data_IF_114023448344
#
_entry.id   IF_114023448344
#
_cell.length_a   1.000
_cell.length_b   1.000
_cell.length_c   1.000
_cell.angle_alpha   90.00
_cell.angle_beta   90.00
_cell.angle_gamma   90.00
#
_symmetry.space_group_name_H-M   'P 1'
#
loop_
_entity.id
_entity.type
_entity.pdbx_description
1 polymer ?
#
# COMPACT_ATOMS: atom_id res chain seq x y z
N UNK A 1 -11.72 -1.43 -5.16
CA UNK A 1 -10.53 -0.65 -5.35
C UNK A 1 -9.54 -0.42 -6.42
N UNK A 2 -10.51 -0.47 -7.56
CA UNK A 2 -10.54 0.08 -9.15
C UNK A 2 -11.41 1.02 -9.28
N UNK A 3 -11.33 1.96 -8.41
CA UNK A 3 -12.22 3.15 -8.29
C UNK A 3 -12.09 4.39 -9.74
N UNK A 4 -12.83 4.60 -10.57
CA UNK A 4 -12.50 5.38 -11.59
C UNK A 4 -11.92 6.65 -11.35
N UNK A 5 -11.64 7.49 -9.94
CA UNK A 5 -11.39 8.29 -9.28
C UNK A 5 -9.82 8.36 -9.20
N UNK A 6 -9.01 9.49 -9.45
CA UNK A 6 -7.75 9.52 -9.74
C UNK A 6 -6.86 9.20 -7.81
N UNK A 7 -7.88 9.88 -6.62
CA UNK A 7 -7.78 9.77 -5.06
C UNK A 7 -8.12 8.73 -5.00
N UNK A 8 -8.51 7.72 -5.12
CA UNK A 8 -8.80 6.23 -4.38
C UNK A 8 -8.24 4.88 -4.45
N UNK A 9 -8.23 4.19 -3.96
CA UNK A 9 -8.08 2.81 -4.66
C UNK A 9 -6.36 3.14 -4.78
N UNK A 10 -6.34 2.42 -5.62
CA UNK A 10 -4.44 2.41 -6.29
C UNK A 10 -4.44 3.02 -7.18
N UNK A 11 -5.15 3.75 -7.63
CA UNK A 11 -4.73 5.63 -8.08
C UNK A 11 -4.77 6.55 -7.39
N UNK A 12 -4.86 6.05 -5.77
CA UNK A 12 -4.69 6.95 -4.74
C UNK A 12 -3.23 6.44 -4.22
N UNK A 13 -3.01 5.27 -4.27
CA UNK A 13 -1.40 5.16 -3.84
C UNK A 13 -0.45 5.37 -4.58
N UNK A 14 -1.15 5.21 -5.73
CA UNK A 14 0.43 6.07 -7.21
C UNK A 14 0.35 7.60 -6.89
N UNK A 15 -0.83 7.99 -6.54
CA UNK A 15 -0.49 9.74 -6.44
C UNK A 15 0.12 10.12 -5.23
N UNK A 16 0.34 9.34 -3.90
CA UNK A 16 0.51 9.42 -2.70
C UNK A 16 2.12 9.42 -2.87
N UNK A 17 2.64 8.43 -4.11
CA UNK A 17 3.99 7.69 -4.26
C UNK A 17 4.52 9.07 -5.07
N UNK A 18 3.95 9.57 -6.23
CA UNK A 18 3.92 10.83 -6.57
C UNK A 18 4.52 11.84 -5.64
N UNK A 19 3.69 12.12 -5.18
CA UNK A 19 3.40 13.22 -4.05
C UNK A 19 5.18 13.07 -3.43
N UNK A 20 5.41 11.91 -2.56
CA UNK A 20 6.57 11.35 -1.99
C UNK A 20 7.87 11.73 -3.02
N UNK A 21 7.97 11.11 -4.07
CA UNK A 21 8.94 11.61 -5.17
C UNK A 21 9.30 12.63 -5.37
N UNK A 22 8.24 13.87 -5.03
CA UNK A 22 7.95 15.30 -5.15
C UNK A 22 9.01 15.66 -4.61
N UNK A 23 8.76 15.58 -2.97
CA UNK A 23 8.93 16.14 -2.16
C UNK A 23 10.34 17.09 -1.71
N UNK A 24 11.15 16.47 -2.37
CA UNK A 24 12.52 16.97 -2.13
C UNK A 24 12.86 18.25 -3.26
N UNK A 25 11.89 18.28 -4.20
CA UNK A 25 12.20 19.45 -5.20
C UNK A 25 10.72 20.55 -4.93
N UNK A 26 9.95 20.55 -3.73
CA UNK A 26 9.18 21.26 -3.80
C UNK A 26 8.94 21.93 -2.04
N UNK A 27 10.19 21.24 -1.24
CA UNK A 27 9.81 21.26 0.26
C UNK A 27 11.12 20.87 0.93
N UNK A 28 11.15 22.01 2.56
CA UNK A 28 12.00 21.41 2.98
C UNK A 28 12.24 20.30 3.87
N UNK A 29 13.31 19.80 4.23
CA UNK A 29 13.82 18.96 5.17
C UNK A 29 12.80 18.63 5.78
N UNK A 30 12.52 19.93 7.13
CA UNK A 30 11.77 19.68 8.22
C UNK A 30 9.92 19.23 7.66
N UNK A 31 9.76 19.74 6.45
CA UNK A 31 8.18 19.09 5.95
C UNK A 31 8.31 17.56 5.47
N UNK A 32 9.32 17.32 4.59
CA UNK A 32 9.60 16.34 4.18
C UNK A 32 9.03 14.79 5.23
N UNK A 33 9.97 15.31 6.39
CA UNK A 33 9.72 14.65 7.72
C UNK A 33 8.69 14.73 8.01
N UNK A 34 7.83 15.88 8.86
CA UNK A 34 6.74 15.41 8.39
C UNK A 34 5.18 14.88 7.83
N UNK A 35 5.60 14.86 6.46
CA UNK A 35 4.85 14.24 5.55
C UNK A 35 4.53 12.88 5.84
N UNK A 36 6.13 12.52 5.65
CA UNK A 36 6.39 10.99 5.74
C UNK A 36 5.76 10.15 7.08
N UNK A 37 6.38 11.29 8.21
CA UNK A 37 5.61 10.77 9.38
C UNK A 37 4.21 10.36 10.00
N UNK A 38 3.37 11.66 9.26
CA UNK A 38 1.75 11.53 9.18
C UNK A 38 1.54 10.48 8.14
N UNK A 39 2.34 9.74 7.27
CA UNK A 39 1.82 8.84 6.32
C UNK A 39 2.06 7.55 7.33
N UNK A 40 3.11 7.40 7.94
CA UNK A 40 3.56 6.16 8.84
C UNK A 40 2.36 6.37 10.00
N UNK A 41 1.66 7.37 10.38
CA UNK A 41 0.87 7.49 11.84
C UNK A 41 -0.86 6.99 11.11
N UNK A 42 -0.96 8.12 10.25
CA UNK A 42 -2.45 7.14 9.48
C UNK A 42 -2.49 6.04 9.16
N UNK A 43 -1.35 5.46 9.01
CA UNK A 43 -1.61 3.83 8.65
C UNK A 43 -1.58 2.82 9.93
N UNK A 44 -0.15 3.26 10.78
CA UNK A 44 -0.26 2.12 11.96
C UNK A 44 -1.02 2.59 13.29
N UNK A 45 -0.51 3.59 13.58
CA UNK A 45 -1.74 4.54 14.79
C UNK A 45 -3.16 4.84 15.09
N UNK A 46 -3.77 5.23 13.26
CA UNK A 46 -5.04 5.15 13.16
C UNK A 46 -5.60 3.70 12.23
N UNK A 47 -4.55 3.29 11.76
CA UNK A 47 -5.25 1.96 10.93
C UNK A 47 -5.66 2.73 9.46
N UNK A 48 -5.81 3.90 9.05
CA UNK A 48 -6.43 3.99 7.76
C UNK A 48 -5.07 3.61 6.65
N UNK A 49 -5.91 2.66 5.53
CA UNK A 49 -5.31 2.61 4.71
C UNK A 49 -4.08 1.92 4.44
N UNK A 50 -3.34 1.28 5.88
CA UNK A 50 -2.09 0.08 6.42
C UNK A 50 -2.73 -1.14 5.77
N UNK A 51 -1.39 -1.86 6.54
CA UNK A 51 -1.81 -3.35 6.52
C UNK A 51 -2.74 -4.07 7.17
N UNK A 52 -3.43 -3.43 8.10
CA UNK A 52 -4.43 -4.15 8.50
C UNK A 52 -6.05 -4.57 8.22
N UNK A 53 -6.06 -3.52 7.12
CA UNK A 53 -7.51 -4.05 6.21
C UNK A 53 -7.14 -4.71 5.25
N UNK A 54 -5.94 -4.77 4.70
CA UNK A 54 -5.09 -5.95 3.83
C UNK A 54 -5.41 -7.37 4.73
N UNK A 55 -5.02 -7.86 5.60
CA UNK A 55 -5.01 -8.88 6.40
C UNK A 55 -6.69 -9.40 6.80
N UNK A 56 -7.67 -8.41 7.51
CA UNK A 56 -8.35 -8.55 7.58
C UNK A 56 -9.12 -9.29 5.96
N UNK A 57 -9.19 -8.23 4.44
CA UNK A 57 -9.44 -8.91 3.61
C UNK A 57 -8.68 -10.29 3.33
N UNK A 58 -7.83 -10.60 3.34
CA UNK A 58 -7.16 -11.77 3.09
C UNK A 58 -8.04 -12.82 4.00
N UNK A 59 -7.99 -12.68 4.91
CA UNK A 59 -8.58 -13.19 5.98
C UNK A 59 -9.85 -13.73 5.58
N UNK A 60 -11.04 -12.74 4.98
CA UNK A 60 -11.96 -13.09 4.27
C UNK A 60 -12.14 -14.04 2.65
N UNK A 61 -10.90 -13.81 2.36
CA UNK A 61 -10.33 -14.43 0.90
C UNK A 61 -10.37 -16.09 1.32
N UNK A 62 -9.96 -16.39 2.63
CA UNK A 62 -9.42 -17.62 3.28
C UNK A 62 -11.03 -18.42 3.84
N UNK A 63 -11.71 -17.92 4.44
CA UNK A 63 -12.62 -18.26 4.83
C UNK A 63 -13.76 -18.57 3.22
N UNK A 64 -13.62 -17.28 2.43
CA UNK A 64 -14.29 -17.46 1.09
C UNK A 64 -14.20 -18.68 0.41
N UNK A 65 -12.19 -19.08 0.48
CA UNK A 65 -12.33 -20.38 -0.76
C UNK A 65 -12.45 -21.55 -0.02
N UNK A 66 -12.46 -22.12 1.34
CA UNK A 66 -13.09 -22.44 2.49
C UNK A 66 -14.90 -23.08 1.89
N UNK A 67 -15.39 -21.80 2.40
CA UNK A 67 -16.79 -22.18 2.03
C UNK A 67 -17.31 -21.97 0.37
N UNK A 68 -16.59 -21.59 -0.12
CA UNK A 68 -17.23 -21.58 -1.77
C UNK A 68 -16.39 -22.83 -2.37
N UNK A 69 -15.37 -23.42 -1.87
CA UNK A 69 -14.46 -24.25 -2.28
C UNK A 69 -13.56 -23.85 -3.56
N UNK A 70 -13.58 -22.61 -3.57
CA UNK A 70 -12.95 -21.99 -4.77
C UNK A 70 -11.23 -21.65 -4.43
N UNK A 71 -10.34 -22.62 -5.34
CA UNK A 71 -8.99 -22.51 -4.67
C UNK A 71 -8.51 -21.17 -5.15
N UNK A 72 -9.20 -20.37 -5.70
CA UNK A 72 -8.29 -19.58 -6.61
C UNK A 72 -8.35 -18.00 -5.20
N UNK A 73 -9.51 -18.20 -4.44
CA UNK A 73 -9.24 -17.49 -3.30
C UNK A 73 -8.45 -17.65 -2.15
N UNK A 74 -7.68 -18.47 -2.05
CA UNK A 74 -6.61 -18.88 -0.89
C UNK A 74 -5.79 -18.49 -1.69
N UNK A 75 -5.46 -18.53 -3.00
CA UNK A 75 -3.93 -18.02 -3.83
C UNK A 75 -4.15 -16.83 -3.41
N UNK A 76 -5.70 -15.64 -3.94
CA UNK A 76 -5.72 -14.05 -3.44
C UNK A 76 -5.76 -14.09 -1.88
N UNK A 77 -5.94 -15.30 -0.89
CA UNK A 77 -5.79 -14.05 -0.01
C UNK A 77 -4.20 -14.55 0.79
N UNK A 78 -3.19 -15.00 0.09
CA UNK A 78 -1.84 -15.24 0.07
C UNK A 78 -1.13 -13.83 -0.56
N UNK A 79 -1.49 -13.71 -1.49
CA UNK A 79 -1.31 -12.71 -2.05
C UNK A 79 -1.50 -11.05 -0.84
N UNK A 80 -3.04 -10.96 -0.92
CA UNK A 80 -3.43 -9.73 -0.13
C UNK A 80 -2.55 -9.79 1.00
N UNK A 81 -1.89 -11.10 1.67
CA UNK A 81 -1.34 -10.88 2.93
C UNK A 81 -0.07 -10.16 2.75
N UNK A 82 0.87 -10.77 1.72
CA UNK A 82 1.94 -10.63 1.35
C UNK A 82 1.90 -9.02 0.88
N UNK A 83 0.92 -8.90 0.29
CA UNK A 83 0.67 -6.85 -0.10
C UNK A 83 0.80 -6.38 1.44
N UNK A 84 -0.12 -6.45 1.94
CA UNK A 84 -0.09 -6.29 4.17
C UNK A 84 1.63 -5.82 4.31
N UNK A 85 2.07 -7.20 4.16
CA UNK A 85 3.73 -7.02 4.71
C UNK A 85 4.26 -5.99 4.08
N UNK A 86 3.82 -5.95 2.86
CA UNK A 86 4.71 -4.63 1.79
C UNK A 86 4.21 -3.26 2.51
N UNK A 87 3.35 -3.31 2.28
CA UNK A 87 2.22 -1.86 3.39
C UNK A 87 3.30 -1.29 4.75
N UNK A 88 3.76 -2.67 5.40
CA UNK A 88 4.57 -2.79 6.51
C UNK A 88 6.21 -2.00 6.50
N UNK A 89 6.49 -2.83 5.72
CA UNK A 89 7.75 -2.63 5.06
C UNK A 89 7.78 -1.26 4.54
N UNK A 90 7.14 -0.52 4.11
CA UNK A 90 6.75 0.79 3.21
C UNK A 90 6.73 1.83 4.24
N UNK A 91 5.95 1.67 5.71
CA UNK A 91 5.91 2.46 6.94
C UNK A 91 7.39 2.67 7.57
N UNK A 92 7.99 0.76 7.64
CA UNK A 92 9.17 1.13 8.14
C UNK A 92 10.48 2.01 7.32
N UNK A 93 10.30 2.17 5.95
CA UNK A 93 10.93 3.14 4.90
C UNK A 93 11.04 4.36 5.46
N UNK A 94 9.80 4.64 5.73
CA UNK A 94 9.36 6.17 5.83
C UNK A 94 10.04 6.57 7.09
N UNK A 95 9.99 5.43 7.93
CA UNK A 95 10.76 5.65 9.78
C UNK A 95 12.14 5.95 9.50
N UNK A 96 12.68 4.81 8.56
CA UNK A 96 14.29 4.97 8.29
C UNK A 96 14.60 6.76 7.81
N UNK A 97 13.92 6.65 7.03
CA UNK A 97 13.94 8.55 5.85
C UNK A 97 13.71 8.95 7.10
N UNK A 98 12.74 9.23 7.66
CA UNK A 98 12.29 10.53 9.20
C UNK A 98 13.50 10.70 10.05
N UNK A 99 14.12 9.53 10.48
CA UNK A 99 15.39 9.20 11.28
C UNK A 99 17.08 9.47 10.92
N UNK A 100 16.96 9.12 9.27
CA UNK A 100 18.58 9.06 8.91
C UNK A 100 18.42 9.19 7.53
N UNK A 101 18.10 10.21 7.04
CA UNK A 101 17.46 10.85 5.78
C UNK A 101 18.62 10.68 3.96
N UNK A 102 18.54 10.08 3.53
CA UNK A 102 18.92 10.09 2.39
C UNK A 102 18.76 10.31 1.23
N UNK A 103 19.47 11.13 0.43
CA UNK A 103 19.17 11.94 -0.80
C UNK A 103 18.26 10.95 -1.71
N UNK A 104 18.22 9.85 -2.11
CA UNK A 104 17.60 9.11 -2.50
C UNK A 104 16.55 9.15 -2.02
N UNK A 105 16.58 8.62 -0.45
CA UNK A 105 15.02 8.05 -0.14
C UNK A 105 14.01 8.29 -0.01
N UNK A 106 13.27 9.14 -0.64
CA UNK A 106 12.05 9.59 -1.12
C UNK A 106 12.06 9.32 -2.21
N UNK A 107 12.76 9.22 -3.39
CA UNK A 107 12.47 8.29 -4.39
C UNK A 107 12.54 6.83 -4.61
N UNK A 108 13.08 6.49 -3.54
CA UNK A 108 12.99 4.61 -3.28
C UNK A 108 11.85 4.78 -3.02
N UNK A 109 11.30 5.53 -1.61
CA UNK A 109 9.55 5.20 -0.96
C UNK A 109 8.57 5.09 -2.22
N UNK A 110 9.07 5.67 -3.17
CA UNK A 110 8.37 6.27 -4.38
C UNK A 110 7.84 5.08 -4.67
N UNK A 111 9.08 4.58 -5.53
CA UNK A 111 9.39 3.53 -6.05
C UNK A 111 8.62 2.02 -5.49
N UNK A 112 9.38 1.66 -4.50
CA UNK A 112 8.42 0.65 -3.63
C UNK A 112 6.93 0.59 -3.40
N UNK A 113 6.01 2.16 -2.94
CA UNK A 113 4.88 2.36 -3.24
C UNK A 113 4.01 2.15 -4.50
N UNK A 114 4.74 2.27 -5.30
CA UNK A 114 3.75 2.20 -6.72
C UNK A 114 4.42 0.31 -7.18
N UNK A 115 4.99 -0.15 -6.07
CA UNK A 115 5.13 -1.66 -7.10
C UNK A 115 4.03 -2.45 -5.90
N UNK A 116 3.66 -1.46 -4.55
CA UNK A 116 2.75 -2.17 -3.58
C UNK A 116 1.30 -1.65 -4.56
N UNK A 117 0.87 -0.44 -5.52
CA UNK A 117 0.50 -0.29 -6.60
C UNK A 117 -0.19 -1.45 -7.75
N UNK A 118 1.00 -1.74 -8.25
CA UNK A 118 0.83 -2.90 -8.71
C UNK A 118 0.59 -4.26 -8.81
N UNK A 119 0.80 -4.56 -7.63
CA UNK A 119 0.78 -5.61 -6.95
C UNK A 119 -1.23 -6.06 -6.71
N UNK A 120 -1.65 -4.48 -6.02
CA UNK A 120 -2.77 -4.91 -5.45
C UNK A 120 -3.70 -4.43 -6.96
N UNK A 121 -3.46 -3.43 -7.95
CA UNK A 121 -3.80 -3.96 -9.10
C UNK A 121 -3.92 -5.22 -9.78
N UNK A 122 -3.01 -5.91 -9.96
CA UNK A 122 -3.30 -6.99 -10.32
C UNK A 122 -4.42 -8.16 -9.96
N UNK A 123 -4.28 -8.27 -7.99
CA UNK A 123 -5.19 -8.82 -7.74
C UNK A 123 -6.46 -8.48 -7.80
N UNK A 124 -6.63 -7.33 -7.54
CA UNK A 124 -8.09 -6.62 -7.61
C UNK A 124 -8.89 -6.75 -9.35
N UNK A 125 -7.88 -7.09 -10.28
CA UNK A 125 -8.43 -7.89 -11.62
C UNK A 125 -8.38 -8.98 -12.07
N UNK A 126 -7.54 -9.67 -10.97
CA UNK A 126 -7.98 -11.25 -10.82
C UNK A 126 -9.18 -11.58 -10.29
N UNK A 127 -9.25 -11.19 -9.11
CA UNK A 127 -10.64 -11.01 -8.30
C UNK A 127 -11.87 -10.85 -8.93
N UNK A 128 -11.59 -9.91 -9.49
CA UNK A 128 -13.03 -9.17 -10.62
C UNK A 128 -13.58 -10.44 -11.62
N UNK A 129 -11.88 -10.89 -12.19
CA UNK A 129 -12.34 -12.06 -13.83
C UNK A 129 -13.61 -13.08 -12.73
N UNK A 130 -13.05 -13.62 -11.42
CA UNK A 130 -13.36 -14.90 -10.73
C UNK A 130 -14.82 -14.44 -10.12
N UNK A 131 -15.22 -13.32 -9.37
CA UNK A 131 -16.41 -12.87 -9.03
C UNK A 131 -17.58 -13.03 -10.41
N UNK A 132 -16.94 -12.89 -11.56
CA UNK A 132 -17.89 -12.37 -13.20
C UNK A 132 -18.24 -13.75 -13.57
#
# INVERSE_FOLDING_TARGET
>A
MLAPVFFVGVKGIRTVAQTIEKLPAKHNAKYQKLFLGHLVRMQEEIGTGGAGFRYIYAYFLEQAAQICGEPAFQTASETMTAIGDQWRQFAALCVKQCKKPSENGCAEIAAFLRGIADKEEALWRALKRKAA
#
